data_IF_434616436359
#
_entry.id   IF_434616436359
#
_cell.length_a   1.000
_cell.length_b   1.000
_cell.length_c   1.000
_cell.angle_alpha   90.00
_cell.angle_beta   90.00
_cell.angle_gamma   90.00
#
_symmetry.space_group_name_H-M   'P 1'
#
loop_
_entity.id
_entity.type
_entity.pdbx_description
1 polymer ?
#
# COMPACT_ATOMS: atom_id res chain seq x y z
N UNK A 1 2.86 -9.80 -29.02
CA UNK A 1 3.78 -8.36 -29.18
C UNK A 1 3.14 -7.59 -27.81
N UNK A 2 3.29 -7.39 -26.80
CA UNK A 2 3.42 -6.43 -25.98
C UNK A 2 3.41 -4.80 -26.28
N UNK A 3 2.55 -4.26 -26.67
CA UNK A 3 2.62 -2.87 -27.21
C UNK A 3 3.45 -1.93 -26.31
N UNK A 4 4.74 -1.40 -26.92
CA UNK A 4 5.29 -0.15 -26.30
C UNK A 4 4.85 1.06 -25.70
N UNK A 5 3.90 1.19 -26.18
CA UNK A 5 3.01 2.64 -25.30
C UNK A 5 2.10 2.52 -24.14
N UNK A 6 2.72 2.74 -23.29
CA UNK A 6 2.44 3.16 -21.60
C UNK A 6 3.35 3.56 -20.89
N UNK A 7 3.10 4.93 -20.37
CA UNK A 7 3.83 5.30 -19.46
C UNK A 7 4.68 6.30 -19.48
N UNK A 8 5.01 7.51 -20.30
CA UNK A 8 5.94 8.54 -20.02
C UNK A 8 5.51 9.70 -19.04
N UNK A 9 5.39 9.48 -18.14
CA UNK A 9 5.55 10.29 -16.86
C UNK A 9 6.95 11.24 -17.00
N UNK A 10 7.02 12.74 -17.16
CA UNK A 10 8.02 13.33 -17.30
C UNK A 10 8.81 13.39 -15.72
N UNK A 11 10.46 12.84 -15.73
CA UNK A 11 11.02 12.55 -14.34
C UNK A 11 11.74 11.58 -14.04
N UNK A 12 11.44 10.39 -15.07
CA UNK A 12 11.55 8.69 -14.64
C UNK A 12 11.76 7.71 -15.82
N UNK A 13 12.10 8.61 -17.20
CA UNK A 13 12.12 7.96 -18.87
C UNK A 13 13.86 6.69 -18.48
N UNK A 14 14.67 7.32 -18.21
CA UNK A 14 15.92 7.10 -18.11
C UNK A 14 15.89 5.50 -16.89
N UNK A 15 15.33 5.41 -15.90
CA UNK A 15 15.06 4.60 -14.86
C UNK A 15 14.25 3.40 -15.12
N UNK A 16 12.94 4.06 -16.45
CA UNK A 16 11.95 3.12 -16.87
C UNK A 16 12.84 2.38 -18.47
N UNK A 17 13.40 3.23 -18.67
CA UNK A 17 14.39 2.23 -19.47
C UNK A 17 15.25 1.58 -19.32
N UNK A 18 16.24 1.59 -18.34
CA UNK A 18 17.11 0.81 -17.47
C UNK A 18 16.14 -0.19 -16.68
N UNK A 19 14.88 -0.29 -16.47
CA UNK A 19 14.14 -1.35 -16.08
C UNK A 19 13.59 -2.06 -16.74
N UNK A 20 12.89 -2.09 -17.60
CA UNK A 20 12.91 -2.48 -19.06
C UNK A 20 14.29 -3.14 -19.48
N UNK A 21 15.38 -2.75 -19.78
CA UNK A 21 16.24 -3.14 -20.01
C UNK A 21 16.99 -4.60 -19.22
N UNK A 22 16.99 -4.00 -17.94
CA UNK A 22 17.44 -5.16 -16.95
C UNK A 22 16.34 -6.41 -16.66
N UNK A 23 15.26 -5.97 -17.43
CA UNK A 23 13.95 -6.73 -17.32
C UNK A 23 13.95 -7.08 -15.59
N UNK A 24 14.12 -6.19 -14.67
CA UNK A 24 13.99 -7.03 -13.21
C UNK A 24 12.82 -6.28 -12.81
N UNK A 25 11.89 -5.45 -13.12
CA UNK A 25 10.38 -5.33 -13.39
C UNK A 25 9.61 -6.37 -13.49
N UNK A 26 9.69 -6.91 -14.82
CA UNK A 26 9.10 -8.20 -14.94
C UNK A 26 9.45 -9.60 -14.01
N UNK A 27 10.52 -9.53 -13.97
CA UNK A 27 11.35 -10.13 -12.91
C UNK A 27 10.22 -10.43 -11.44
N UNK A 28 10.10 -8.98 -10.81
CA UNK A 28 9.69 -8.99 -10.01
C UNK A 28 7.74 -9.58 -9.65
N UNK A 29 7.80 -8.67 -11.32
CA UNK A 29 6.24 -9.12 -10.63
C UNK A 29 5.57 -10.36 -11.12
N UNK A 30 6.77 -11.55 -12.06
CA UNK A 30 6.54 -12.64 -11.74
C UNK A 30 6.35 -13.59 -10.90
N UNK A 31 7.64 -12.51 -9.69
CA UNK A 31 7.63 -13.42 -8.55
C UNK A 31 6.14 -13.29 -7.84
N UNK A 32 5.69 -12.20 -7.57
CA UNK A 32 4.59 -11.46 -6.78
C UNK A 32 3.35 -12.56 -7.29
N UNK A 33 3.66 -12.59 -8.73
CA UNK A 33 2.49 -13.73 -9.42
C UNK A 33 2.13 -14.98 -8.98
N UNK A 34 3.42 -15.57 -8.86
CA UNK A 34 3.93 -17.09 -8.73
C UNK A 34 3.69 -17.01 -7.11
N UNK A 35 3.70 -16.00 -6.26
CA UNK A 35 3.13 -16.66 -4.60
C UNK A 35 1.72 -16.15 -4.85
N UNK A 36 1.06 -15.52 -5.41
CA UNK A 36 -0.53 -15.50 -5.30
C UNK A 36 -1.28 -16.53 -6.45
N UNK A 37 -0.55 -17.70 -6.74
CA UNK A 37 -1.03 -18.23 -8.10
C UNK A 37 -1.80 -18.23 -9.06
N UNK A 38 -0.77 -16.54 -9.66
CA UNK A 38 -1.32 -15.85 -10.51
C UNK A 38 -2.47 -14.77 -10.59
N UNK A 39 -2.98 -14.88 -9.67
CA UNK A 39 -4.09 -13.70 -9.31
C UNK A 39 -3.83 -12.59 -9.42
N UNK A 40 -4.26 -11.52 -10.55
CA UNK A 40 -3.45 -10.06 -10.65
C UNK A 40 -4.45 -9.42 -9.70
N UNK A 41 -5.40 -9.55 -8.61
CA UNK A 41 -5.87 -9.17 -7.55
C UNK A 41 -5.00 -8.86 -6.46
N UNK A 42 -4.64 -10.45 -6.08
CA UNK A 42 -3.50 -10.82 -5.19
C UNK A 42 -2.27 -10.03 -5.78
N UNK A 43 -1.29 -9.64 -6.96
CA UNK A 43 -0.29 -9.18 -7.14
C UNK A 43 -0.61 -7.69 -6.79
N UNK A 44 -2.10 -7.26 -7.40
CA UNK A 44 -2.08 -5.59 -6.90
C UNK A 44 -2.16 -5.40 -5.40
N UNK A 45 -2.64 -6.52 -4.66
CA UNK A 45 -2.71 -6.23 -3.29
C UNK A 45 -1.61 -6.54 -2.71
N UNK A 46 -0.97 -7.68 -2.78
CA UNK A 46 0.48 -7.20 -2.42
C UNK A 46 1.42 -6.14 -2.96
N UNK A 47 1.35 -5.53 -4.00
CA UNK A 47 2.48 -4.50 -4.75
C UNK A 47 1.51 -3.47 -3.81
N UNK A 48 0.62 -3.02 -3.52
CA UNK A 48 -0.12 -1.96 -2.37
C UNK A 48 -0.13 -1.91 -0.87
N UNK A 49 0.32 -3.33 -0.31
CA UNK A 49 0.75 -3.48 0.91
C UNK A 49 2.55 -3.22 1.15
N UNK A 50 3.16 -3.29 0.28
CA UNK A 50 4.69 -3.00 0.02
C UNK A 50 4.83 -1.18 0.10
N UNK A 51 4.19 -1.08 -0.53
CA UNK A 51 4.01 0.69 -1.03
C UNK A 51 3.87 1.26 0.31
N UNK A 52 2.86 0.54 0.81
CA UNK A 52 2.03 1.41 2.35
C UNK A 52 3.61 1.01 3.04
N UNK A 53 3.79 0.05 3.45
CA UNK A 53 5.25 -0.15 4.54
C UNK A 53 5.63 0.31 4.29
N UNK A 54 6.37 1.18 3.00
CA UNK A 54 7.40 2.03 3.00
C UNK A 54 6.96 3.25 2.65
N UNK A 55 6.69 3.56 2.80
CA UNK A 55 5.64 4.97 2.97
C UNK A 55 5.51 4.95 4.52
N UNK A 56 4.94 4.50 5.28
CA UNK A 56 5.11 4.38 6.65
C UNK A 56 6.59 4.49 7.42
N UNK A 57 7.71 3.39 7.08
CA UNK A 57 8.61 4.00 6.71
C UNK A 57 9.81 5.26 6.81
N UNK A 58 9.06 5.56 5.53
CA UNK A 58 9.60 6.96 4.92
C UNK A 58 8.91 7.68 6.38
N UNK A 59 7.92 7.86 6.30
CA UNK A 59 7.04 9.04 7.52
C UNK A 59 7.99 8.66 8.68
N UNK A 60 8.44 7.37 9.55
CA UNK A 60 8.82 7.07 10.30
C UNK A 60 10.07 7.86 10.74
N UNK A 61 10.88 7.80 9.71
CA UNK A 61 12.41 8.37 9.31
C UNK A 61 11.79 9.49 9.87
N UNK A 62 10.92 10.61 9.21
CA UNK A 62 11.17 12.00 9.40
C UNK A 62 10.38 12.24 10.95
N UNK A 63 9.53 11.71 11.33
CA UNK A 63 9.44 11.55 12.96
C UNK A 63 10.13 11.28 13.56
N UNK A 64 11.30 10.49 13.23
CA UNK A 64 12.23 9.98 14.32
C UNK A 64 13.12 11.70 13.80
N UNK A 65 13.63 11.94 12.74
CA UNK A 65 14.91 12.79 13.05
C UNK A 65 13.87 14.77 13.74
N UNK A 66 12.51 14.25 14.18
CA UNK A 66 12.37 15.31 14.60
C UNK A 66 12.05 15.05 16.03
N UNK A 67 13.51 15.96 16.99
CA UNK A 67 14.01 15.20 18.25
C UNK A 67 12.62 15.66 18.96
N UNK A 68 11.80 16.40 18.91
CA UNK A 68 10.65 16.80 20.03
C UNK A 68 9.76 15.88 20.08
N UNK A 69 9.35 15.06 18.68
CA UNK A 69 8.66 14.30 18.35
C UNK A 69 8.86 13.09 18.87
N UNK A 70 10.75 12.46 18.73
CA UNK A 70 10.34 11.56 18.92
C UNK A 70 10.94 11.33 20.56
N UNK A 71 11.30 12.30 21.44
CA UNK A 71 11.06 12.05 22.90
C UNK A 71 9.39 11.87 23.35
N UNK A 72 8.88 12.21 22.66
CA UNK A 72 7.29 12.12 23.33
C UNK A 72 6.22 11.32 22.56
N UNK A 73 6.53 10.19 21.60
CA UNK A 73 5.76 9.67 21.09
C UNK A 73 6.27 7.91 21.41
N UNK A 74 5.40 7.54 22.03
CA UNK A 74 5.38 6.40 22.38
C UNK A 74 5.47 4.59 21.38
N UNK A 75 6.18 3.86 20.90
CA UNK A 75 6.50 3.45 19.88
C UNK A 75 4.54 3.02 19.18
N UNK A 76 4.06 3.05 20.23
CA UNK A 76 2.33 2.78 19.37
C UNK A 76 2.09 3.84 19.07
N UNK A 77 1.97 5.06 19.33
CA UNK A 77 1.87 6.27 18.91
C UNK A 77 2.54 6.54 17.45
N UNK A 78 3.95 6.01 17.35
CA UNK A 78 4.87 6.34 16.49
C UNK A 78 4.20 5.32 15.19
N UNK A 79 4.04 4.12 15.42
CA UNK A 79 3.50 3.19 14.49
C UNK A 79 2.27 3.33 13.98
N UNK A 80 1.51 3.96 14.59
CA UNK A 80 -0.27 4.43 14.10
C UNK A 80 -0.49 5.52 13.64
N UNK A 81 0.68 6.71 13.27
CA UNK A 81 1.20 7.48 12.21
C UNK A 81 1.68 7.02 11.24
N UNK A 82 2.31 6.11 11.11
CA UNK A 82 2.57 5.47 10.05
C UNK A 82 1.79 4.55 9.52
N UNK A 83 0.44 4.24 9.67
CA UNK A 83 -0.09 3.68 8.91
C UNK A 83 -1.05 4.46 7.41
N UNK A 84 -1.02 3.78 6.70
CA UNK A 84 -1.91 4.13 5.01
C UNK A 84 -2.92 3.43 4.95
N UNK A 85 -3.83 3.99 4.50
CA UNK A 85 -4.96 3.23 3.91
C UNK A 85 -4.36 3.03 2.41
N UNK A 86 -4.84 1.99 1.70
CA UNK A 86 -4.37 1.87 0.51
C UNK A 86 -5.00 3.20 -0.83
N UNK A 87 -4.03 3.28 -1.62
CA UNK A 87 -4.50 4.67 -2.56
C UNK A 87 -5.84 4.15 -3.45
N UNK A 88 -5.59 3.02 -4.04
CA UNK A 88 -6.68 2.34 -4.54
C UNK A 88 -6.78 0.90 -4.76
N UNK A 89 -7.96 0.25 -4.37
CA UNK A 89 -8.23 -1.34 -4.53
C UNK A 89 -8.64 -1.54 -5.20
N UNK A 90 -8.42 -2.53 -6.37
CA UNK A 90 -9.32 -2.85 -7.16
C UNK A 90 -10.28 -4.06 -7.01
N UNK A 91 -11.51 -4.42 -7.68
CA UNK A 91 -12.06 -5.50 -7.55
C UNK A 91 -13.01 -5.83 -8.96
N UNK A 92 -12.94 -6.53 -9.43
CA UNK A 92 -14.07 -7.20 -10.68
C UNK A 92 -15.23 -7.61 -10.31
N UNK A 93 -16.39 -6.94 -10.89
CA UNK A 93 -17.46 -7.21 -10.93
C UNK A 93 -18.04 -8.99 -11.65
N UNK A 94 -18.51 -9.43 -10.68
CA UNK A 94 -18.72 -10.93 -10.94
C UNK A 94 -20.62 -10.76 -11.61
N UNK A 95 -20.98 -9.73 -11.67
CA UNK A 95 -22.51 -10.05 -12.00
C UNK A 95 -22.71 -8.34 -12.09
N UNK A 96 -23.94 -8.28 -12.94
CA UNK A 96 -24.54 -7.14 -12.81
C UNK A 96 -24.55 -6.26 -12.00
N UNK A 97 -25.14 -4.83 -11.87
CA UNK A 97 -25.52 -4.30 -10.56
C UNK A 97 -26.02 -2.77 -10.95
N UNK A 98 -26.09 -2.24 -9.59
CA UNK A 98 -26.00 -0.54 -9.29
C UNK A 98 -25.02 -0.53 -8.30
N UNK A 99 -24.14 1.09 -8.71
CA UNK A 99 -23.78 1.31 -7.13
C UNK A 99 -24.16 2.98 -7.26
N UNK A 100 -24.47 3.39 -6.38
CA UNK A 100 -24.99 4.90 -6.51
C UNK A 100 -25.94 5.54 -7.35
N UNK A 101 -26.87 4.50 -7.88
CA UNK A 101 -28.02 4.43 -9.04
C UNK A 101 -27.25 4.30 -10.48
N UNK A 102 -25.61 4.35 -10.75
CA UNK A 102 -24.88 4.21 -11.92
C UNK A 102 -25.17 2.56 -11.92
N UNK A 103 -25.64 2.06 -13.00
CA UNK A 103 -25.59 0.55 -13.44
C UNK A 103 -23.97 0.32 -14.02
N UNK A 104 -23.19 -1.10 -13.42
CA UNK A 104 -22.20 -1.96 -14.35
C UNK A 104 -22.86 -3.16 -14.17
N UNK A 105 -21.58 -3.95 -15.77
CA UNK A 105 -22.03 -4.80 -15.71
C UNK A 105 -21.32 -5.57 -15.20
N UNK A 106 -21.12 -7.10 -15.66
CA UNK A 106 -20.14 -8.37 -14.86
C UNK A 106 -19.20 -7.72 -15.85
N UNK A 107 -17.70 -7.94 -15.03
CA UNK A 107 -16.29 -7.94 -15.82
C UNK A 107 -15.75 -6.35 -15.23
N UNK A 108 -17.08 -5.53 -15.38
CA UNK A 108 -16.55 -4.06 -15.08
C UNK A 108 -15.28 -4.07 -13.64
N UNK A 109 -14.57 -3.28 -14.24
CA UNK A 109 -13.47 -2.90 -12.64
C UNK A 109 -13.65 -1.91 -12.23
N UNK A 110 -14.00 -2.10 -10.74
CA UNK A 110 -13.98 -0.97 -9.66
C UNK A 110 -12.94 -0.58 -8.94
N UNK A 111 -12.40 0.92 -8.90
CA UNK A 111 -11.29 1.51 -8.25
C UNK A 111 -11.93 1.92 -7.05
N UNK A 112 -11.86 1.56 -5.90
CA UNK A 112 -11.81 2.16 -4.96
C UNK A 112 -11.08 2.81 -4.49
N UNK A 113 -11.06 4.18 -4.19
CA UNK A 113 -9.93 5.11 -3.81
C UNK A 113 -10.15 5.47 -1.55
N UNK A 114 -9.91 4.27 -1.55
CA UNK A 114 -9.49 4.00 -0.07
C UNK A 114 -9.16 5.17 0.75
N UNK A 115 -7.69 5.74 0.67
CA UNK A 115 -7.48 6.52 1.02
C UNK A 115 -7.95 8.51 1.33
N UNK A 116 -8.35 8.35 0.23
CA UNK A 116 -9.57 9.77 -0.12
C UNK A 116 -11.10 9.43 0.48
N UNK A 117 -11.16 8.15 0.76
CA UNK A 117 -12.34 7.78 1.19
C UNK A 117 -11.88 7.94 2.99
N UNK A 118 -10.95 7.55 3.46
CA UNK A 118 -10.28 7.89 4.82
C UNK A 118 -10.28 9.23 4.90
N UNK A 119 -9.45 10.05 4.53
CA UNK A 119 -9.60 11.31 4.33
C UNK A 119 -10.73 12.49 4.63
N UNK A 120 -12.00 11.54 3.91
CA UNK A 120 -13.34 12.35 4.07
C UNK A 120 -14.00 11.72 5.17
N UNK A 121 -14.08 10.64 5.58
CA UNK A 121 -15.11 10.10 6.31
C UNK A 121 -14.19 10.26 8.26
N UNK A 122 -12.81 9.99 7.99
CA UNK A 122 -11.77 9.98 9.53
C UNK A 122 -11.75 8.26 9.68
N UNK A 123 -12.35 7.55 8.57
CA UNK A 123 -12.93 6.25 9.10
C UNK A 123 -11.52 5.18 9.08
N UNK A 124 -10.97 5.04 10.14
CA UNK A 124 -9.66 4.27 10.30
C UNK A 124 -9.31 2.93 9.82
N UNK A 125 -10.68 2.37 10.04
CA UNK A 125 -11.07 0.78 9.41
C UNK A 125 -10.58 0.79 7.94
N UNK A 126 -10.26 1.68 6.74
CA UNK A 126 -10.02 1.44 5.95
C UNK A 126 -8.71 1.31 6.02
N UNK A 127 -7.89 1.66 6.67
CA UNK A 127 -6.30 1.25 6.65
C UNK A 127 -5.94 -0.73 6.69
N UNK A 128 -7.07 -1.47 6.76
CA UNK A 128 -7.19 -2.56 7.12
C UNK A 128 -8.05 -3.39 6.47
N UNK A 129 -9.37 -2.49 6.02
CA UNK A 129 -10.14 -2.68 5.63
C UNK A 129 -10.89 -3.18 6.47
N UNK A 130 -10.91 -3.34 8.08
CA UNK A 130 -11.39 -3.93 8.91
C UNK A 130 -12.98 -3.93 8.93
N UNK A 131 -13.62 -5.11 9.32
CA UNK A 131 -14.90 -5.11 9.59
C UNK A 131 -15.64 -5.77 7.95
N UNK A 132 -14.64 -5.42 7.53
CA UNK A 132 -15.09 -6.23 5.40
C UNK A 132 -14.57 -7.85 4.98
N UNK A 133 -15.63 -8.33 4.51
CA UNK A 133 -15.33 -9.64 4.01
C UNK A 133 -13.78 -9.48 3.57
N UNK A 134 -13.17 -8.36 2.74
CA UNK A 134 -11.70 -8.35 2.57
C UNK A 134 -10.59 -8.03 3.15
N UNK A 135 -11.23 -7.83 4.88
CA UNK A 135 -10.03 -7.15 5.92
C UNK A 135 -8.80 -7.77 5.20
N UNK A 136 -7.56 -7.18 5.75
CA UNK A 136 -6.33 -7.10 5.58
C UNK A 136 -5.41 -8.35 6.67
N UNK A 137 -5.16 -9.30 6.73
CA UNK A 137 -4.75 -10.24 7.62
C UNK A 137 -3.79 -9.94 8.44
N UNK A 138 -2.74 -8.78 7.80
CA UNK A 138 -1.60 -7.91 8.14
C UNK A 138 -1.83 -6.81 9.26
N UNK A 139 -3.10 -6.79 9.80
CA UNK A 139 -3.43 -5.97 10.90
C UNK A 139 -3.06 -5.26 11.71
N UNK A 140 -2.12 -6.79 12.53
CA UNK A 140 -1.64 -6.89 13.81
C UNK A 140 -0.02 -6.87 13.20
N UNK A 141 0.11 -7.49 12.26
CA UNK A 141 1.71 -7.65 11.97
C UNK A 141 2.47 -6.52 11.47
N UNK A 142 1.52 -5.65 10.84
CA UNK A 142 2.22 -4.32 10.35
C UNK A 142 2.46 -3.15 11.60
N UNK A 143 1.49 -3.08 12.30
CA UNK A 143 1.60 -2.02 13.39
C UNK A 143 2.42 -2.67 14.40
N UNK A 144 2.73 -3.67 14.84
CA UNK A 144 3.85 -4.54 15.95
C UNK A 144 4.92 -4.04 15.21
N UNK A 145 5.42 -4.69 13.82
CA UNK A 145 6.36 -3.99 13.13
C UNK A 145 6.92 -3.20 13.06
N UNK A 146 6.11 -1.99 12.66
CA UNK A 146 6.63 -1.08 13.25
C UNK A 146 6.95 0.19 14.31
N UNK A 147 6.27 -0.60 15.35
CA UNK A 147 6.85 -0.30 16.96
C UNK A 147 7.93 -0.78 17.15
N UNK A 148 7.77 -2.30 16.86
CA UNK A 148 9.32 -3.11 16.71
C UNK A 148 10.43 -2.09 16.18
N UNK A 149 10.07 -2.00 15.20
CA UNK A 149 11.22 -0.62 14.83
C UNK A 149 11.58 0.56 15.02
N UNK A 150 10.57 1.42 16.08
CA UNK A 150 10.78 2.47 16.58
C UNK A 150 11.34 1.99 17.99
N UNK A 151 10.82 1.17 18.34
CA UNK A 151 11.56 0.82 19.91
C UNK A 151 12.97 0.90 19.66
N UNK A 152 13.23 -0.12 18.69
CA UNK A 152 14.84 -0.32 18.34
C UNK A 152 16.02 1.09 17.85
N UNK A 153 15.51 1.73 17.12
CA UNK A 153 15.64 3.14 16.40
C UNK A 153 15.54 4.34 18.18
N UNK A 154 14.80 4.15 18.83
CA UNK A 154 14.87 5.16 20.14
C UNK A 154 16.12 4.49 21.51
N UNK A 155 15.62 3.23 21.71
CA UNK A 155 16.37 2.53 22.99
C UNK A 155 18.51 2.61 22.29
N UNK A 156 18.56 2.60 20.97
CA UNK A 156 19.96 2.60 20.80
C UNK A 156 20.62 4.27 21.37
N UNK A 157 19.47 5.09 20.81
CA UNK A 157 20.12 6.40 21.75
C UNK A 157 20.69 6.51 23.21
N UNK A 158 20.43 5.40 23.65
CA UNK A 158 20.34 5.21 25.22
C UNK A 158 21.81 4.79 25.78
N UNK A 159 22.35 4.68 24.53
CA UNK A 159 23.59 3.87 24.96
C UNK A 159 25.11 5.15 24.28
#
# INVERSE_FOLDING_TARGET
MPSLFSSLAPGNTLRNLAWQVTGKVTRAKALLASMVGGDLAGVHAVSVAIHNVVKGLNQMRSLYLDVSVRQTLTPEMASHRCLFAPGVVLRQATSSGTVGGCPYSAGTLLLLELEKARQTSGDESMIFLADTWSRCPAEQWVPAMLEGVWRRATSAEER
#
